data_IF_544075832832
#
_entry.id   IF_544075832832
#
_cell.length_a   1.000
_cell.length_b   1.000
_cell.length_c   1.000
_cell.angle_alpha   90.00
_cell.angle_beta   90.00
_cell.angle_gamma   90.00
#
_symmetry.space_group_name_H-M   'P 1'
#
loop_
_entity.id
_entity.type
_entity.pdbx_description
1 polymer ?
#
# COMPACT_ATOMS: atom_id res chain seq x y z
N UNK A 1 -15.95 7.48 14.13
CA UNK A 1 -15.94 8.69 14.17
C UNK A 1 -14.38 9.24 13.70
N UNK A 2 -14.93 9.67 12.11
CA UNK A 2 -13.25 10.05 11.44
C UNK A 2 -12.37 10.80 11.80
N UNK A 3 -12.96 11.98 13.07
CA UNK A 3 -12.05 12.79 13.17
C UNK A 3 -11.06 12.08 14.32
N UNK A 4 -11.07 10.72 14.95
CA UNK A 4 -9.71 10.37 15.78
C UNK A 4 -9.24 8.78 15.34
N UNK A 5 -8.84 8.46 14.46
CA UNK A 5 -8.64 7.17 14.21
C UNK A 5 -6.90 7.43 14.23
N UNK A 6 -6.57 6.95 15.10
CA UNK A 6 -5.06 6.42 15.69
C UNK A 6 -4.78 5.58 15.82
N UNK A 7 -3.32 4.83 16.11
CA UNK A 7 -2.66 3.55 16.59
C UNK A 7 -2.78 3.36 18.00
N UNK A 8 -3.45 2.61 18.22
CA UNK A 8 -3.26 2.01 19.74
C UNK A 8 -2.55 0.84 19.82
N UNK A 9 -2.17 0.10 18.62
CA UNK A 9 -1.67 -1.41 18.40
C UNK A 9 -0.28 -1.03 19.20
N UNK A 10 0.74 -1.91 19.58
CA UNK A 10 2.23 -2.20 19.64
C UNK A 10 2.32 -3.30 18.71
N UNK A 11 3.79 -3.96 18.82
CA UNK A 11 4.09 -4.73 17.61
C UNK A 11 3.50 -5.94 17.41
N UNK A 12 2.58 -6.35 17.92
CA UNK A 12 2.12 -7.44 17.72
C UNK A 12 0.87 -7.53 16.59
N UNK A 13 0.30 -6.66 17.23
CA UNK A 13 -1.11 -6.38 16.21
C UNK A 13 -0.19 -5.55 15.37
N UNK A 14 0.27 -4.08 15.11
CA UNK A 14 0.78 -3.48 13.92
C UNK A 14 0.44 -4.36 12.51
N UNK A 15 1.19 -5.53 12.65
CA UNK A 15 1.35 -5.75 11.16
C UNK A 15 0.06 -6.36 10.67
N UNK A 16 -1.04 -6.35 11.46
CA UNK A 16 -2.01 -7.18 10.83
C UNK A 16 -3.20 -6.36 10.79
N UNK A 17 -3.32 -5.02 11.22
CA UNK A 17 -3.99 -4.03 11.48
C UNK A 17 -4.30 -3.61 10.49
N UNK A 18 -3.35 -2.67 9.31
CA UNK A 18 -3.98 -2.60 7.80
C UNK A 18 -4.28 -3.54 7.00
N UNK A 19 -3.79 -4.69 7.00
CA UNK A 19 -4.17 -5.99 6.30
C UNK A 19 -5.59 -6.47 6.64
N UNK A 20 -6.05 -6.28 7.77
CA UNK A 20 -7.28 -6.98 8.44
C UNK A 20 -8.13 -5.91 8.17
N UNK A 21 -8.06 -4.09 8.32
CA UNK A 21 -9.03 -3.30 7.66
C UNK A 21 -9.35 -3.72 5.86
N UNK A 22 -8.56 -3.51 5.24
CA UNK A 22 -8.70 -4.10 3.88
C UNK A 22 -9.21 -5.08 3.22
N UNK A 23 -8.83 -6.00 3.97
CA UNK A 23 -9.50 -7.04 3.46
C UNK A 23 -11.11 -7.13 4.02
N UNK A 24 -11.41 -6.61 5.36
CA UNK A 24 -12.32 -6.48 5.04
C UNK A 24 -13.42 -5.09 4.75
N UNK A 25 -13.09 -4.84 3.78
CA UNK A 25 -13.55 -3.43 3.19
C UNK A 25 -13.38 -2.19 4.01
N UNK A 26 -12.55 -2.41 4.58
CA UNK A 26 -12.07 -1.52 5.71
C UNK A 26 -10.79 -0.18 4.75
N UNK A 27 -10.39 -0.47 3.81
CA UNK A 27 -9.29 0.15 2.95
C UNK A 27 -9.39 1.67 3.80
N UNK A 28 -10.58 2.34 3.49
CA UNK A 28 -10.27 3.60 4.41
C UNK A 28 -9.50 4.37 5.30
N UNK A 29 -9.95 3.43 6.34
CA UNK A 29 -9.50 3.65 7.69
C UNK A 29 -7.86 2.94 7.83
N UNK A 30 -7.44 2.33 6.71
CA UNK A 30 -6.16 1.50 6.86
C UNK A 30 -5.38 3.17 6.72
N UNK A 31 -5.94 3.68 4.96
CA UNK A 31 -5.48 4.94 4.49
C UNK A 31 -5.15 6.39 5.71
N UNK A 32 -6.54 6.17 6.63
CA UNK A 32 -6.41 7.03 7.56
C UNK A 32 -5.53 7.00 8.30
N UNK A 33 -4.74 6.06 8.56
CA UNK A 33 -4.06 5.42 9.77
C UNK A 33 -2.64 5.78 9.29
N UNK A 34 -2.60 5.31 7.93
CA UNK A 34 -1.00 5.86 7.30
C UNK A 34 -0.80 7.46 7.08
N UNK A 35 -1.95 8.40 6.92
CA UNK A 35 -1.43 9.52 6.12
C UNK A 35 -1.78 10.48 7.82
N UNK A 36 -2.36 9.52 8.90
CA UNK A 36 -2.30 10.73 10.14
C UNK A 36 -1.16 11.23 10.20
N UNK A 37 -1.09 12.62 10.50
CA UNK A 37 0.06 13.09 11.24
C UNK A 37 0.52 13.51 12.72
N UNK A 38 -0.91 13.11 13.29
CA UNK A 38 -0.89 13.99 14.32
C UNK A 38 0.06 12.14 15.33
N UNK A 39 0.11 12.13 16.66
CA UNK A 39 0.74 11.38 17.05
C UNK A 39 -0.73 10.73 17.95
N UNK A 40 -0.09 8.70 18.15
CA UNK A 40 0.38 8.23 16.86
C UNK A 40 0.36 7.92 16.18
N UNK A 41 1.46 8.09 15.08
CA UNK A 41 1.61 7.61 13.73
C UNK A 41 2.77 7.83 12.90
N UNK A 42 2.95 6.70 11.75
CA UNK A 42 4.35 6.80 11.10
C UNK A 42 4.35 8.52 10.80
N UNK A 43 3.57 9.32 10.10
CA UNK A 43 3.78 10.61 9.84
C UNK A 43 4.39 11.17 10.69
N UNK A 44 4.16 10.97 12.01
CA UNK A 44 4.31 11.99 13.21
C UNK A 44 6.11 11.72 13.05
N UNK A 45 6.65 10.25 13.29
CA UNK A 45 7.97 10.10 13.37
C UNK A 45 9.01 10.51 12.42
N UNK A 46 8.28 10.42 10.73
CA UNK A 46 8.47 11.40 9.73
C UNK A 46 8.59 13.02 9.84
N UNK A 47 7.55 13.09 10.15
CA UNK A 47 7.65 14.82 10.70
C UNK A 47 8.37 15.36 11.88
N UNK A 48 8.81 14.63 12.54
CA UNK A 48 10.09 15.04 13.40
C UNK A 48 11.27 14.65 12.75
N UNK A 49 11.09 13.88 12.10
CA UNK A 49 12.70 13.97 11.31
C UNK A 49 13.22 12.98 11.47
N UNK A 50 12.31 11.59 11.57
CA UNK A 50 12.59 10.29 11.67
C UNK A 50 13.72 9.81 10.25
N UNK A 51 15.24 9.62 10.58
CA UNK A 51 15.57 8.76 9.18
C UNK A 51 15.28 7.12 9.21
N UNK A 52 14.76 6.48 10.26
CA UNK A 52 14.99 5.03 10.71
C UNK A 52 13.39 5.07 11.25
N UNK A 53 12.76 3.64 11.38
CA UNK A 53 11.64 3.24 12.15
C UNK A 53 11.80 3.09 13.69
N UNK A 54 11.28 3.78 14.53
CA UNK A 54 11.23 4.12 16.21
C UNK A 54 10.54 2.72 16.45
N UNK A 55 10.95 2.40 17.18
CA UNK A 55 10.86 1.24 18.47
C UNK A 55 9.35 1.85 19.51
N UNK A 56 9.12 2.94 19.37
CA UNK A 56 8.00 3.59 20.03
C UNK A 56 7.52 4.78 19.40
N UNK A 57 5.93 4.98 19.17
CA UNK A 57 5.15 5.80 18.60
C UNK A 57 6.23 7.52 19.33
N UNK A 58 6.48 7.42 20.22
CA UNK A 58 6.75 8.88 21.12
C UNK A 58 8.03 8.53 21.38
N UNK A 59 9.07 8.01 20.87
CA UNK A 59 10.42 7.47 20.70
C UNK A 59 11.53 9.16 20.89
N UNK A 60 10.62 10.06 20.12
CA UNK A 60 11.11 11.70 20.18
C UNK A 60 9.60 12.55 20.68
N UNK A 61 9.87 12.94 21.79
CA UNK A 61 8.98 14.07 21.89
C UNK A 61 8.51 15.00 20.69
N UNK A 62 7.46 16.02 21.26
CA UNK A 62 6.93 17.11 20.24
C UNK A 62 7.99 18.28 20.70
N UNK A 63 8.79 17.86 21.46
CA UNK A 63 9.76 19.49 22.10
C UNK A 63 11.11 18.77 21.69
N UNK A 64 11.32 17.12 20.74
CA UNK A 64 12.28 17.07 20.05
C UNK A 64 13.42 16.33 21.43
N UNK A 65 12.92 16.22 22.19
CA UNK A 65 13.44 15.33 23.44
C UNK A 65 13.38 13.49 22.96
N UNK A 66 14.18 12.60 23.26
CA UNK A 66 14.15 11.70 23.14
C UNK A 66 13.68 11.57 24.42
N UNK A 67 12.79 10.19 24.82
CA UNK A 67 11.19 10.24 25.69
C UNK A 67 12.44 8.66 26.41
N UNK A 68 12.75 9.21 27.90
CA UNK A 68 13.39 9.20 28.93
C UNK A 68 12.58 7.67 29.53
N UNK A 69 11.71 6.93 28.84
CA UNK A 69 11.44 5.98 29.13
C UNK A 69 12.33 4.48 28.41
N UNK A 70 12.83 3.23 29.42
CA UNK A 70 13.97 2.61 29.26
C UNK A 70 13.44 1.79 27.91
N UNK A 71 14.24 1.18 27.13
CA UNK A 71 13.63 0.48 25.95
C UNK A 71 13.37 1.15 24.48
N UNK A 72 14.15 2.00 24.46
CA UNK A 72 13.64 3.52 23.55
C UNK A 72 15.02 3.27 22.38
N UNK A 73 14.73 2.61 21.21
CA UNK A 73 15.65 2.41 20.21
C UNK A 73 15.06 3.43 18.61
N UNK A 74 15.70 4.59 18.48
CA UNK A 74 15.54 4.97 17.09
C UNK A 74 15.87 4.27 15.89
N UNK A 75 16.00 3.03 15.99
CA UNK A 75 16.19 2.23 14.73
C UNK A 75 15.63 0.36 15.12
N UNK A 76 14.52 0.75 15.13
CA UNK A 76 14.21 -0.53 15.47
C UNK A 76 12.76 -1.20 14.05
N UNK A 77 13.04 -2.73 14.08
CA UNK A 77 11.71 -3.20 12.70
C UNK A 77 10.57 -2.90 12.84
N UNK A 78 10.01 -3.11 13.50
CA UNK A 78 8.26 -3.55 14.49
C UNK A 78 7.32 -3.04 13.31
N UNK A 79 7.51 -1.80 13.59
CA UNK A 79 6.78 -0.58 12.83
C UNK A 79 7.05 -0.36 11.18
N UNK A 80 7.88 -0.81 10.96
CA UNK A 80 8.29 -0.70 9.60
C UNK A 80 7.43 -1.74 8.89
N UNK A 81 6.86 -2.77 9.20
CA UNK A 81 5.88 -3.45 8.81
C UNK A 81 4.75 -2.77 7.92
N UNK A 82 4.35 -2.02 7.62
CA UNK A 82 3.28 -0.98 7.45
C UNK A 82 3.48 -0.92 5.46
N UNK A 83 5.03 -0.93 5.26
CA UNK A 83 5.44 -1.23 3.74
C UNK A 83 5.25 -2.31 2.86
N UNK A 84 4.56 -3.83 4.23
CA UNK A 84 4.02 -5.30 3.44
C UNK A 84 3.06 -4.78 2.80
N UNK A 85 2.20 -3.59 3.95
CA UNK A 85 0.65 -3.29 3.42
C UNK A 85 0.91 -2.81 2.03
N UNK A 86 1.70 -1.72 2.10
CA UNK A 86 2.01 -0.63 0.69
C UNK A 86 2.18 -1.43 0.00
N UNK A 87 3.11 -2.82 -0.42
CA UNK A 87 3.10 -3.63 -1.39
C UNK A 87 2.13 -4.45 -1.60
N UNK A 88 1.65 -4.93 -0.91
CA UNK A 88 0.20 -6.16 -1.20
C UNK A 88 -1.03 -5.47 -1.38
N UNK A 89 -1.03 -4.17 -0.92
CA UNK A 89 -2.40 -3.32 -0.42
C UNK A 89 -2.54 -2.52 -1.54
N UNK A 90 -1.92 -1.18 -1.28
CA UNK A 90 -1.73 -0.44 -1.65
C UNK A 90 -1.10 -0.29 -3.08
N UNK A 91 0.08 -0.94 -3.55
CA UNK A 91 0.74 -1.46 -4.69
C UNK A 91 -0.31 -2.63 -5.79
N UNK A 92 -0.67 -3.34 -4.82
CA UNK A 92 -1.34 -4.70 -5.10
C UNK A 92 -0.96 -5.86 -5.54
N UNK A 93 0.43 -6.11 -5.19
CA UNK A 93 1.18 -7.25 -5.88
C UNK A 93 1.26 -8.58 -4.49
N UNK A 94 1.14 -9.56 -4.90
CA UNK A 94 1.05 -10.38 -4.59
C UNK A 94 1.31 -12.10 -5.18
N UNK A 95 1.69 -12.72 -4.18
CA UNK A 95 2.64 -14.19 -4.96
C UNK A 95 1.37 -15.33 -5.52
N UNK A 96 1.46 -16.23 -6.20
CA UNK A 96 0.22 -17.00 -6.50
C UNK A 96 0.92 -18.28 -5.72
N UNK A 97 0.03 -18.62 -4.78
CA UNK A 97 0.22 -19.63 -3.85
C UNK A 97 0.90 -21.12 -4.85
N UNK A 98 0.42 -21.31 -6.32
CA UNK A 98 0.24 -22.22 -7.23
C UNK A 98 2.21 -22.30 -7.42
N UNK A 99 2.11 -20.85 -8.20
CA UNK A 99 2.90 -20.82 -8.36
C UNK A 99 3.92 -20.05 -7.74
N UNK A 100 5.19 -20.12 -6.37
CA UNK A 100 5.94 -19.21 -6.17
C UNK A 100 6.94 -18.67 -6.40
N UNK A 101 7.44 -17.33 -5.86
CA UNK A 101 8.53 -16.43 -6.35
C UNK A 101 8.10 -15.79 -7.19
N UNK A 102 6.83 -15.57 -7.46
CA UNK A 102 6.54 -14.12 -8.57
C UNK A 102 6.76 -15.11 -10.32
N UNK A 103 6.45 -16.41 -10.27
CA UNK A 103 6.75 -16.48 -11.71
C UNK A 103 5.10 -16.54 -12.12
N UNK A 104 3.95 -16.77 -11.32
CA UNK A 104 2.68 -15.95 -11.22
C UNK A 104 2.32 -15.00 -10.22
N UNK A 105 1.42 -14.11 -10.22
CA UNK A 105 1.30 -13.56 -9.03
C UNK A 105 0.02 -12.28 -9.51
N UNK A 106 -0.48 -11.83 -8.44
CA UNK A 106 -1.32 -11.05 -8.70
C UNK A 106 -0.85 -9.64 -8.50
N UNK A 107 -1.99 -8.48 -9.27
CA UNK A 107 -1.64 -7.03 -9.05
C UNK A 107 -3.52 -6.74 -8.64
N UNK A 108 -3.11 -6.55 -7.53
CA UNK A 108 -5.17 -5.91 -7.14
C UNK A 108 -4.68 -5.26 -6.38
N UNK A 109 -4.41 -3.42 -6.72
CA UNK A 109 -4.37 -2.40 -6.10
C UNK A 109 -5.39 -2.01 -5.06
N UNK A 110 -5.25 -1.34 -4.03
CA UNK A 110 -6.27 -0.61 -2.93
C UNK A 110 -6.48 1.06 -3.40
N UNK A 111 -6.33 1.59 -4.68
CA UNK A 111 -6.05 3.00 -4.12
C UNK A 111 -6.90 3.79 -3.73
N UNK A 112 -6.22 5.19 -3.74
CA UNK A 112 -7.17 6.54 -2.58
C UNK A 112 -6.76 7.44 -3.20
N UNK A 113 -7.44 8.19 -3.23
CA UNK A 113 -7.47 10.05 -4.02
C UNK A 113 -6.39 10.64 -2.59
N UNK A 114 -6.42 10.00 -1.90
CA UNK A 114 -5.50 11.45 -0.53
C UNK A 114 -3.89 10.91 -0.61
N UNK A 115 -3.98 9.64 -1.34
CA UNK A 115 -2.32 9.19 -2.24
C UNK A 115 -1.57 10.26 -3.36
N UNK A 116 -2.80 10.35 -4.12
CA UNK A 116 -2.64 10.85 -5.58
C UNK A 116 -2.45 9.44 -6.37
N UNK A 117 -1.63 9.20 -6.15
CA UNK A 117 -0.04 7.74 -6.69
C UNK A 117 0.83 7.29 -6.37
N UNK A 118 0.98 6.19 -6.66
CA UNK A 118 2.02 5.23 -6.06
C UNK A 118 2.73 4.61 -7.19
N UNK A 119 4.23 4.24 -6.65
CA UNK A 119 5.33 3.65 -8.05
C UNK A 119 5.64 2.45 -6.93
N UNK A 120 5.56 1.55 -7.25
CA UNK A 120 6.60 0.10 -6.57
C UNK A 120 7.02 -0.39 -7.43
N UNK A 121 8.59 -0.80 -7.42
CA UNK A 121 9.93 -1.65 -8.09
C UNK A 121 9.89 -2.65 -7.13
N UNK A 122 9.77 -4.25 -7.54
CA UNK A 122 10.47 -4.85 -7.33
C UNK A 122 10.89 -5.71 -7.91
N UNK A 123 12.68 -6.42 -7.57
CA UNK A 123 13.11 -7.16 -8.23
C UNK A 123 13.26 -8.92 -7.51
N UNK A 124 12.62 -9.07 -8.15
CA UNK A 124 11.87 -10.63 -8.05
C UNK A 124 13.05 -11.76 -8.65
N UNK A 125 12.74 -13.10 -8.41
CA UNK A 125 13.93 -14.04 -9.45
C UNK A 125 13.93 -14.02 -10.66
N UNK A 126 12.64 -13.58 -11.41
CA UNK A 126 12.32 -13.65 -13.04
C UNK A 126 12.41 -12.32 -13.49
N UNK A 127 13.12 -10.67 -12.06
CA UNK A 127 12.95 -9.73 -13.21
C UNK A 127 12.54 -8.65 -12.62
N UNK A 128 12.53 -7.69 -12.81
CA UNK A 128 12.16 -6.32 -12.06
C UNK A 128 10.21 -6.49 -12.72
N UNK A 129 9.72 -6.22 -11.66
CA UNK A 129 8.36 -6.49 -11.81
C UNK A 129 8.29 -4.52 -10.88
N UNK A 130 6.91 -3.76 -11.56
CA UNK A 130 6.31 -2.59 -11.16
C UNK A 130 4.99 -2.53 -11.55
N UNK A 131 4.28 -1.89 -10.27
CA UNK A 131 3.42 -1.50 -10.22
C UNK A 131 3.55 0.01 -9.66
N UNK A 132 1.97 0.54 -10.57
CA UNK A 132 1.51 2.04 -9.62
C UNK A 132 0.48 2.20 -10.60
N UNK A 133 -0.21 3.36 -9.46
CA UNK A 133 -1.03 3.71 -10.04
C UNK A 133 -0.83 5.52 -9.65
N UNK A 134 -1.83 6.32 -10.85
CA UNK A 134 -2.31 7.69 -10.13
C UNK A 134 -3.49 8.08 -10.55
N UNK A 135 -3.92 9.05 -10.31
CA UNK A 135 -5.90 9.75 -9.99
C UNK A 135 -5.23 10.65 -10.91
N UNK A 136 -6.10 10.42 -12.01
CA UNK A 136 -6.12 11.82 -12.98
C UNK A 136 -7.45 12.58 -13.24
N UNK A 137 -7.29 13.51 -13.72
CA UNK A 137 -8.78 14.01 -14.09
C UNK A 137 -9.85 13.63 -14.76
N UNK A 138 -9.71 12.07 -15.78
CA UNK A 138 -10.88 10.99 -16.26
C UNK A 138 -10.90 10.01 -15.65
N UNK A 139 -10.17 10.31 -14.31
CA UNK A 139 -10.22 8.47 -13.24
C UNK A 139 -9.39 8.06 -13.12
N UNK A 140 -8.44 6.70 -13.33
CA UNK A 140 -7.47 6.28 -12.72
C UNK A 140 -6.64 6.04 -13.93
N UNK A 141 -5.08 6.13 -13.89
CA UNK A 141 -4.31 4.99 -14.71
C UNK A 141 -3.54 3.72 -13.76
N UNK A 142 -3.32 3.16 -14.28
CA UNK A 142 -2.63 1.91 -13.62
C UNK A 142 -1.52 1.69 -14.61
N UNK A 143 -0.24 1.16 -14.15
CA UNK A 143 1.04 1.03 -15.04
C UNK A 143 1.67 -0.15 -14.07
N UNK A 144 1.48 -1.41 -14.95
CA UNK A 144 1.87 -2.92 -14.22
C UNK A 144 3.39 -3.49 -15.31
N UNK A 145 4.47 -3.43 -15.00
CA UNK A 145 5.32 -4.02 -15.79
C UNK A 145 5.61 -5.78 -15.03
N UNK A 146 5.65 -6.58 -15.93
CA UNK A 146 5.53 -8.25 -15.77
C UNK A 146 6.90 -8.28 -16.43
N UNK A 147 7.68 -9.44 -15.81
CA UNK A 147 8.73 -9.60 -16.34
C UNK A 147 8.91 -11.01 -17.40
N UNK A 148 9.72 -11.00 -18.39
CA UNK A 148 9.51 -11.87 -19.25
C UNK A 148 9.26 -13.29 -18.58
N UNK A 149 9.08 -14.50 -19.00
CA UNK A 149 8.12 -15.28 -18.38
C UNK A 149 7.51 -15.84 -17.20
N UNK A 150 7.16 -14.88 -17.06
CA UNK A 150 5.81 -14.65 -15.87
C UNK A 150 5.08 -14.43 -16.43
N UNK A 151 3.78 -14.60 -15.76
CA UNK A 151 2.56 -14.11 -15.58
C UNK A 151 1.61 -13.16 -14.34
N UNK A 152 1.20 -12.14 -14.82
CA UNK A 152 0.46 -11.36 -13.72
C UNK A 152 -1.23 -11.43 -14.20
N UNK A 153 -2.09 -11.45 -13.55
CA UNK A 153 -3.31 -11.30 -13.25
C UNK A 153 -3.80 -10.18 -12.50
N UNK A 154 -4.23 -8.93 -13.45
CA UNK A 154 -4.18 -7.75 -12.94
C UNK A 154 -6.39 -7.73 -12.55
N UNK A 155 -6.59 -7.33 -11.23
CA UNK A 155 -7.60 -7.45 -10.75
C UNK A 155 -7.80 -5.66 -10.52
N UNK A 156 -8.83 -5.43 -11.53
CA UNK A 156 -9.23 -3.98 -11.05
C UNK A 156 -10.21 -3.69 -9.55
N UNK A 157 -10.08 -2.30 -9.03
CA UNK A 157 -10.26 -2.60 -8.03
C UNK A 157 -12.28 -2.14 -7.76
N UNK A 158 -12.80 -2.90 -7.21
CA UNK A 158 -14.18 -2.91 -6.74
C UNK A 158 -14.79 -1.26 -6.60
N UNK A 159 -14.49 -0.12 -6.35
CA UNK A 159 -14.94 1.13 -6.53
C UNK A 159 -14.43 1.99 -7.44
N UNK A 160 -13.52 1.15 -8.74
CA UNK A 160 -13.34 1.90 -10.00
C UNK A 160 -14.68 1.06 -10.81
N UNK A 161 -14.43 -0.28 -10.63
CA UNK A 161 -15.56 -1.16 -11.71
C UNK A 161 -16.88 -0.42 -11.66
N UNK A 162 -17.67 -0.22 -10.35
CA UNK A 162 -18.86 0.44 -10.34
C UNK A 162 -19.01 1.84 -10.74
N UNK A 163 -17.91 2.45 -10.70
CA UNK A 163 -18.11 3.63 -11.98
C UNK A 163 -18.35 3.96 -13.02
N UNK A 164 -19.86 4.50 -13.53
CA UNK A 164 -19.53 5.08 -14.99
C UNK A 164 -18.57 5.25 -15.46
N UNK A 165 -18.07 5.18 -16.46
CA UNK A 165 -16.77 5.17 -17.24
C UNK A 165 -16.11 3.87 -18.40
N UNK A 166 -15.27 4.18 -19.00
CA UNK A 166 -14.49 2.89 -20.04
C UNK A 166 -13.55 2.46 -19.73
N UNK A 167 -13.05 1.52 -19.71
CA UNK A 167 -11.94 0.76 -19.01
C UNK A 167 -11.33 0.40 -20.24
N UNK A 168 -10.03 0.82 -20.92
CA UNK A 168 -9.13 0.84 -21.70
C UNK A 168 -7.82 -0.06 -21.11
N UNK A 169 -7.41 -1.17 -22.14
CA UNK A 169 -5.85 -1.69 -21.66
C UNK A 169 -4.91 -1.18 -22.91
N UNK A 170 -3.73 -1.42 -22.51
CA UNK A 170 -2.95 -1.58 -23.18
C UNK A 170 -1.69 -2.16 -22.88
N UNK A 171 -1.00 -3.09 -24.13
CA UNK A 171 0.20 -3.56 -23.58
C UNK A 171 0.88 -3.09 -24.78
N UNK A 172 2.17 -2.54 -24.26
CA UNK A 172 3.04 -2.21 -24.81
C UNK A 172 2.73 -0.85 -25.55
N UNK A 173 1.66 -0.35 -25.94
CA UNK A 173 1.50 0.96 -26.13
C UNK A 173 0.40 0.79 -27.25
N UNK A 174 -0.13 -0.78 -27.33
CA UNK A 174 -1.23 -1.27 -28.69
C UNK A 174 -2.14 -1.41 -27.38
N UNK A 175 -3.32 -0.67 -27.88
CA UNK A 175 -4.84 -0.74 -27.07
C UNK A 175 -5.31 -2.19 -27.37
N UNK A 176 -5.83 -2.93 -26.19
CA UNK A 176 -6.11 -4.48 -26.47
C UNK A 176 -7.75 -4.61 -26.42
N UNK A 177 -8.48 -3.59 -26.42
CA UNK A 177 -9.52 -3.36 -26.80
C UNK A 177 -10.33 -3.00 -24.89
N UNK A 178 -11.49 -3.08 -25.10
CA UNK A 178 -12.56 -3.42 -23.87
C UNK A 178 -12.48 -4.48 -23.21
N UNK A 179 -11.85 -4.25 -21.50
CA UNK A 179 -12.10 -5.27 -21.00
C UNK A 179 -13.87 -5.84 -20.79
N UNK A 180 -13.53 -7.27 -21.08
CA UNK A 180 -15.27 -8.05 -21.31
C UNK A 180 -15.88 -7.25 -20.29
N UNK A 181 -17.06 -7.11 -20.18
CA UNK A 181 -17.67 -6.67 -18.67
C UNK A 181 -18.30 -8.37 -18.05
N UNK A 182 -17.40 -7.98 -16.60
CA UNK A 182 -17.02 -9.22 -16.00
C UNK A 182 -18.31 -9.49 -15.26
N UNK A 183 -19.35 -10.03 -16.10
CA UNK A 183 -20.47 -10.26 -15.43
C UNK A 183 -20.63 -11.55 -14.68
N UNK A 184 -20.40 -10.77 -13.28
CA UNK A 184 -20.53 -11.90 -11.76
C UNK A 184 -19.72 -12.88 -11.74
#
# INVERSE_FOLDING_TARGET
DEENVHLTTGFAGTPYLCPALTQNGLSDYAYSLLLNEDYPSWLYEVNMGATTVWERWNSVLPDGHISDTGMNSLNHYAYGSIVEWIYRYVCGLNPSEKEPGFKSFYVKPYPDERLGFVKMKYRSAYGLIESGWEKTENGWKFNITVPFNTSAEFVLPEKIYMGEGNVSATVNDVECGELPDSGR
#
